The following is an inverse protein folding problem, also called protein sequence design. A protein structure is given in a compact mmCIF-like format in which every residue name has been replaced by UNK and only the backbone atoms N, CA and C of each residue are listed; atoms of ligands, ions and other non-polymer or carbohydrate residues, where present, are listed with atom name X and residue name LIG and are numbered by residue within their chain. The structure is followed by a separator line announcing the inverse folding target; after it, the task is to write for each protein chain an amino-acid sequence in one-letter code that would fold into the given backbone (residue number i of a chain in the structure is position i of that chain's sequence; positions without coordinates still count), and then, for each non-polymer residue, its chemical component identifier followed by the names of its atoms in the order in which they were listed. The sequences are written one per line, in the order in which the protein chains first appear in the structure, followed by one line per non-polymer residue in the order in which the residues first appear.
data_IF_430864602817
#
_entry.id   IF_430864602817
#
_cell.length_a   1.000
_cell.length_b   1.000
_cell.length_c   1.000
_cell.angle_alpha   90.00
_cell.angle_beta   90.00
_cell.angle_gamma   90.00
#
_symmetry.space_group_name_H-M   'P 1'
#
loop_
_entity.id
_entity.type
_entity.pdbx_description
1 polymer ?
2 water ?
#
# COMPACT_ATOMS: atom_id res chain seq x y z
N UNK A 2 19.09 -19.24 -7.94
CA UNK A 2 19.32 -17.93 -7.31
C UNK A 2 18.54 -17.76 -6.02
N UNK A 3 19.09 -16.96 -5.10
CA UNK A 3 18.37 -16.65 -3.90
C UNK A 3 17.22 -15.71 -4.18
N UNK A 4 16.35 -15.57 -3.18
CA UNK A 4 15.12 -14.78 -3.34
C UNK A 4 14.96 -13.84 -2.15
N UNK A 5 14.57 -12.59 -2.41
CA UNK A 5 14.05 -11.75 -1.34
C UNK A 5 12.60 -12.16 -1.10
N UNK A 6 12.32 -12.72 0.09
CA UNK A 6 11.04 -13.34 0.40
C UNK A 6 10.20 -12.53 1.37
N UNK A 7 10.78 -11.56 2.10
CA UNK A 7 10.05 -10.66 2.98
C UNK A 7 10.64 -9.29 2.73
N UNK A 8 9.80 -8.26 2.69
CA UNK A 8 10.34 -6.94 2.36
C UNK A 8 9.38 -5.91 2.91
N UNK A 9 9.94 -4.79 3.36
CA UNK A 9 9.15 -3.68 3.88
C UNK A 9 9.44 -2.42 3.11
N UNK A 10 8.37 -1.79 2.62
CA UNK A 10 8.45 -0.64 1.71
C UNK A 10 7.86 0.57 2.42
N UNK A 11 8.62 1.66 2.44
CA UNK A 11 8.25 2.90 3.13
C UNK A 11 8.15 4.00 2.08
N UNK A 12 7.00 4.70 2.04
CA UNK A 12 6.72 5.67 0.97
C UNK A 12 6.15 6.92 1.59
N UNK A 13 6.79 8.06 1.35
CA UNK A 13 6.26 9.33 1.85
C UNK A 13 5.68 10.12 0.69
N UNK A 14 4.43 10.55 0.84
CA UNK A 14 3.75 11.39 -0.15
C UNK A 14 3.78 12.79 0.43
N UNK A 15 4.49 13.71 -0.23
CA UNK A 15 4.56 15.07 0.27
C UNK A 15 3.28 15.86 -0.02
N UNK A 16 3.08 16.90 0.79
CA UNK A 16 1.98 17.86 0.62
C UNK A 16 0.65 17.15 0.45
N UNK A 17 0.39 16.20 1.34
CA UNK A 17 -0.74 15.31 1.09
C UNK A 17 -2.08 16.04 1.08
N UNK A 18 -2.25 17.05 1.95
CA UNK A 18 -3.53 17.77 1.99
C UNK A 18 -3.84 18.49 0.69
N UNK A 19 -2.87 18.60 -0.21
CA UNK A 19 -3.05 19.24 -1.51
C UNK A 19 -3.12 18.27 -2.68
N UNK A 20 -3.08 16.95 -2.45
CA UNK A 20 -3.29 16.03 -3.57
C UNK A 20 -4.60 16.34 -4.28
N UNK A 21 -4.53 16.27 -5.60
CA UNK A 21 -5.60 16.74 -6.47
C UNK A 21 -6.41 15.60 -7.05
N UNK A 22 -6.06 14.37 -6.74
CA UNK A 22 -6.78 13.22 -7.27
C UNK A 22 -8.23 13.24 -6.80
N UNK A 23 -9.15 12.99 -7.73
CA UNK A 23 -10.54 12.80 -7.37
C UNK A 23 -10.85 11.37 -6.98
N UNK A 24 -12.07 11.17 -6.49
CA UNK A 24 -12.56 9.81 -6.30
C UNK A 24 -12.26 8.95 -7.53
N UNK A 25 -11.77 7.72 -7.28
CA UNK A 25 -11.38 6.76 -8.29
C UNK A 25 -10.02 7.00 -8.94
N UNK A 26 -9.42 8.18 -8.75
CA UNK A 26 -8.09 8.44 -9.29
C UNK A 26 -7.04 7.89 -8.33
N UNK A 27 -5.91 7.45 -8.89
CA UNK A 27 -4.89 6.72 -8.14
C UNK A 27 -3.58 7.49 -8.18
N UNK A 28 -2.83 7.40 -7.08
CA UNK A 28 -1.41 7.73 -7.05
C UNK A 28 -0.65 6.41 -6.98
N UNK A 29 0.23 6.15 -7.94
CA UNK A 29 1.01 4.91 -7.94
C UNK A 29 2.40 5.18 -7.35
N UNK A 30 2.86 4.28 -6.46
CA UNK A 30 4.21 4.40 -5.93
C UNK A 30 5.23 3.94 -6.98
N UNK A 31 6.50 4.21 -6.69
CA UNK A 31 7.57 3.60 -7.46
C UNK A 31 7.43 2.09 -7.43
N UNK A 32 7.94 1.42 -8.47
CA UNK A 32 7.95 -0.04 -8.45
C UNK A 32 9.10 -0.56 -7.60
N UNK A 33 8.82 -1.55 -6.76
CA UNK A 33 9.84 -2.19 -5.94
C UNK A 33 9.88 -3.69 -6.20
N UNK A 34 11.05 -4.30 -5.97
CA UNK A 34 11.22 -5.67 -6.44
C UNK A 34 11.49 -6.65 -5.32
N UNK A 35 11.18 -7.91 -5.60
CA UNK A 35 11.52 -9.01 -4.70
C UNK A 35 11.71 -10.28 -5.52
N UNK A 36 11.84 -11.43 -4.83
CA UNK A 36 11.95 -12.70 -5.53
C UNK A 36 13.37 -12.93 -6.00
N UNK A 37 13.51 -13.81 -6.99
CA UNK A 37 14.82 -14.10 -7.57
C UNK A 37 15.16 -13.07 -8.64
N UNK A 38 16.38 -12.53 -8.60
CA UNK A 38 16.87 -11.63 -9.66
C UNK A 38 15.95 -10.41 -9.83
N UNK A 39 15.36 -9.97 -8.72
CA UNK A 39 14.43 -8.83 -8.72
C UNK A 39 13.25 -9.05 -9.68
N UNK A 40 12.83 -10.30 -9.93
CA UNK A 40 11.83 -10.54 -10.97
C UNK A 40 10.38 -10.35 -10.50
N UNK A 41 10.09 -10.29 -9.20
CA UNK A 41 8.75 -9.93 -8.76
C UNK A 41 8.71 -8.41 -8.59
N UNK A 42 7.82 -7.74 -9.30
CA UNK A 42 7.73 -6.29 -9.24
C UNK A 42 6.38 -5.90 -8.66
N UNK A 43 6.39 -4.96 -7.72
CA UNK A 43 5.22 -4.54 -6.94
C UNK A 43 5.08 -3.04 -6.97
N UNK A 44 3.87 -2.55 -6.75
CA UNK A 44 3.78 -1.16 -6.32
C UNK A 44 2.56 -0.97 -5.43
N UNK A 45 2.55 0.17 -4.73
CA UNK A 45 1.40 0.54 -3.92
C UNK A 45 0.51 1.51 -4.68
N UNK A 46 -0.80 1.37 -4.51
CA UNK A 46 -1.74 2.28 -5.16
C UNK A 46 -2.56 2.94 -4.06
N UNK A 47 -2.57 4.26 -4.03
CA UNK A 47 -3.34 5.04 -3.07
C UNK A 47 -4.44 5.77 -3.83
N UNK A 48 -5.68 5.64 -3.38
CA UNK A 48 -6.75 6.52 -3.86
C UNK A 48 -7.05 7.51 -2.73
N UNK A 49 -6.56 8.75 -2.81
CA UNK A 49 -6.73 9.69 -1.69
C UNK A 49 -8.18 10.01 -1.40
N UNK A 50 -9.06 9.86 -2.38
CA UNK A 50 -10.49 10.11 -2.21
C UNK A 50 -11.31 8.88 -2.55
N UNK A 51 -10.76 7.70 -2.29
CA UNK A 51 -11.51 6.46 -2.42
C UNK A 51 -11.70 6.02 -3.86
N UNK A 52 -12.41 4.89 -4.01
CA UNK A 52 -12.71 4.29 -5.31
C UNK A 52 -14.04 4.74 -5.89
N UNK A 53 -15.06 4.80 -5.05
CA UNK A 53 -16.43 4.99 -5.49
C UNK A 53 -17.12 5.85 -4.44
N UNK A 54 -18.43 6.03 -4.61
CA UNK A 54 -19.22 6.81 -3.66
C UNK A 54 -19.17 6.19 -2.27
N UNK A 55 -19.15 4.86 -2.19
CA UNK A 55 -19.15 4.18 -0.90
C UNK A 55 -17.90 4.48 -0.09
N UNK A 56 -16.80 4.82 -0.75
CA UNK A 56 -15.54 5.01 -0.05
C UNK A 56 -14.97 6.41 -0.22
N UNK A 57 -15.75 7.39 -0.70
CA UNK A 57 -15.18 8.70 -1.02
C UNK A 57 -14.70 9.47 0.21
N UNK A 58 -15.06 9.04 1.41
CA UNK A 58 -14.58 9.66 2.63
C UNK A 58 -13.33 9.00 3.17
N UNK A 59 -12.78 8.05 2.42
CA UNK A 59 -11.65 7.25 2.86
C UNK A 59 -10.52 7.36 1.86
N UNK A 60 -9.33 7.13 2.37
CA UNK A 60 -8.21 6.80 1.52
C UNK A 60 -8.21 5.28 1.35
N UNK A 61 -8.07 4.80 0.10
CA UNK A 61 -7.96 3.38 -0.20
C UNK A 61 -6.50 3.06 -0.49
N UNK A 62 -6.06 1.86 -0.10
CA UNK A 62 -4.65 1.48 -0.21
C UNK A 62 -4.56 0.05 -0.73
N UNK A 63 -3.83 -0.16 -1.82
CA UNK A 63 -3.74 -1.49 -2.41
C UNK A 63 -2.28 -1.83 -2.69
N UNK A 64 -2.01 -3.13 -2.73
CA UNK A 64 -0.71 -3.66 -3.15
C UNK A 64 -0.95 -4.35 -4.50
N UNK A 65 -0.20 -3.94 -5.53
CA UNK A 65 -0.38 -4.44 -6.88
C UNK A 65 0.85 -5.25 -7.29
N UNK A 66 0.63 -6.44 -7.86
CA UNK A 66 1.72 -7.20 -8.45
C UNK A 66 1.87 -6.73 -9.89
N UNK A 67 2.90 -5.92 -10.12
CA UNK A 67 3.12 -5.32 -11.43
C UNK A 67 3.62 -6.35 -12.43
N UNK A 68 4.49 -7.26 -12.01
CA UNK A 68 4.91 -8.28 -12.97
C UNK A 68 5.59 -9.42 -12.24
N UNK A 69 5.41 -10.61 -12.79
CA UNK A 69 5.98 -11.83 -12.22
C UNK A 69 6.27 -12.77 -13.36
N UNK A 70 7.18 -13.68 -13.17
CA UNK A 70 7.66 -14.48 -14.31
C UNK A 70 6.73 -15.62 -14.65
N UNK A 71 6.00 -16.13 -13.67
CA UNK A 71 5.12 -17.26 -13.86
C UNK A 71 3.69 -16.80 -13.67
N UNK A 72 2.86 -17.65 -13.08
CA UNK A 72 1.43 -17.40 -13.09
C UNK A 72 0.97 -16.64 -11.85
N UNK A 73 1.52 -16.95 -10.68
CA UNK A 73 0.97 -16.37 -9.46
C UNK A 73 2.04 -16.24 -8.41
N UNK A 74 1.73 -15.41 -7.42
CA UNK A 74 2.51 -15.26 -6.20
C UNK A 74 1.49 -15.29 -5.07
N UNK A 75 1.77 -16.02 -3.99
CA UNK A 75 0.93 -15.93 -2.81
C UNK A 75 1.68 -15.13 -1.76
N UNK A 76 1.02 -14.13 -1.18
CA UNK A 76 1.71 -13.26 -0.24
C UNK A 76 0.78 -12.72 0.84
N UNK A 77 1.30 -12.61 2.08
CA UNK A 77 0.62 -11.88 3.14
C UNK A 77 1.14 -10.45 3.14
N UNK A 78 0.33 -9.52 3.63
CA UNK A 78 0.81 -8.14 3.65
C UNK A 78 0.18 -7.39 4.81
N UNK A 79 0.84 -6.28 5.18
CA UNK A 79 0.33 -5.43 6.25
C UNK A 79 0.64 -3.99 5.86
N UNK A 80 -0.36 -3.12 5.96
CA UNK A 80 -0.16 -1.70 5.73
C UNK A 80 -0.28 -0.95 7.05
N UNK A 81 0.49 0.13 7.18
CA UNK A 81 0.34 0.99 8.35
C UNK A 81 0.78 2.40 7.97
N UNK A 82 0.57 3.33 8.88
CA UNK A 82 1.02 4.71 8.72
C UNK A 82 2.12 4.96 9.75
N UNK A 83 3.18 5.65 9.36
CA UNK A 83 4.21 6.01 10.32
C UNK A 83 3.92 7.40 10.86
N UNK A 84 3.78 7.52 12.19
CA UNK A 84 3.32 8.79 12.73
C UNK A 84 4.50 9.73 12.91
N UNK A 85 4.23 10.89 13.51
CA UNK A 85 5.26 11.90 13.66
C UNK A 85 6.45 11.38 14.46
N UNK A 86 6.28 10.27 15.19
CA UNK A 86 7.34 9.66 15.97
C UNK A 86 8.05 8.51 15.26
N UNK A 87 7.69 8.21 14.01
CA UNK A 87 8.23 7.07 13.32
C UNK A 87 7.60 5.74 13.68
N UNK A 88 6.58 5.73 14.54
CA UNK A 88 5.92 4.51 14.98
C UNK A 88 4.77 4.11 14.06
N UNK A 89 4.55 2.80 13.97
CA UNK A 89 3.42 2.30 13.19
C UNK A 89 2.10 2.57 13.91
N UNK A 90 1.12 3.04 13.15
CA UNK A 90 -0.21 3.24 13.70
C UNK A 90 -1.20 2.91 12.59
N UNK A 91 -2.47 2.69 12.97
CA UNK A 91 -3.55 2.47 12.00
C UNK A 91 -3.21 1.31 11.05
N UNK A 92 -2.71 0.21 11.61
CA UNK A 92 -2.34 -0.91 10.78
C UNK A 92 -3.55 -1.73 10.36
N UNK A 93 -3.45 -2.31 9.18
CA UNK A 93 -4.43 -3.31 8.72
C UNK A 93 -3.64 -4.40 8.04
N UNK A 94 -3.99 -5.66 8.31
CA UNK A 94 -3.22 -6.74 7.72
C UNK A 94 -4.14 -7.73 7.04
N UNK A 95 -3.59 -8.40 6.02
CA UNK A 95 -4.34 -9.40 5.27
C UNK A 95 -4.72 -10.55 6.19
N UNK A 96 -5.86 -11.19 5.90
CA UNK A 96 -6.31 -12.25 6.81
C UNK A 96 -5.39 -13.45 6.76
N UNK A 97 -4.75 -13.66 5.62
CA UNK A 97 -3.92 -14.81 5.32
C UNK A 97 -3.07 -14.38 4.12
N UNK A 98 -2.36 -15.30 3.50
CA UNK A 98 -1.71 -15.00 2.24
C UNK A 98 -2.77 -15.03 1.15
N UNK A 99 -2.71 -14.05 0.25
CA UNK A 99 -3.64 -13.92 -0.87
C UNK A 99 -2.93 -14.23 -2.18
N UNK A 100 -3.66 -14.83 -3.12
CA UNK A 100 -3.14 -15.14 -4.45
C UNK A 100 -3.14 -13.89 -5.32
N UNK A 101 -1.94 -13.42 -5.67
CA UNK A 101 -1.72 -12.34 -6.62
C UNK A 101 -1.43 -12.94 -7.98
N UNK A 102 -2.04 -12.41 -9.03
CA UNK A 102 -1.51 -12.64 -10.38
C UNK A 102 -1.10 -11.29 -10.94
N UNK A 103 -0.31 -11.32 -12.00
CA UNK A 103 0.18 -10.06 -12.53
C UNK A 103 -0.99 -9.17 -12.93
N UNK A 104 -0.91 -7.90 -12.54
CA UNK A 104 -1.97 -6.95 -12.75
C UNK A 104 -3.06 -6.96 -11.69
N UNK A 105 -3.01 -7.88 -10.74
CA UNK A 105 -4.02 -8.02 -9.69
C UNK A 105 -3.56 -7.24 -8.48
N UNK A 106 -4.51 -6.64 -7.75
CA UNK A 106 -4.14 -6.06 -6.47
C UNK A 106 -5.08 -6.54 -5.36
N UNK A 107 -4.61 -6.35 -4.13
CA UNK A 107 -5.39 -6.64 -2.94
C UNK A 107 -5.17 -5.51 -1.96
N UNK A 108 -6.17 -5.22 -1.13
CA UNK A 108 -5.94 -4.15 -0.17
C UNK A 108 -7.20 -3.77 0.57
N UNK A 109 -7.27 -2.50 0.95
CA UNK A 109 -8.33 -2.01 1.83
C UNK A 109 -8.97 -0.77 1.22
N UNK A 110 -10.23 -0.91 0.79
CA UNK A 110 -10.94 0.21 0.18
C UNK A 110 -11.17 1.32 1.19
N UNK A 111 -11.37 0.96 2.45
CA UNK A 111 -11.65 1.95 3.47
C UNK A 111 -10.50 1.91 4.47
N UNK A 112 -9.30 2.25 4.01
CA UNK A 112 -8.14 2.05 4.88
C UNK A 112 -8.12 3.07 6.02
N UNK A 113 -8.41 4.33 5.74
CA UNK A 113 -8.44 5.32 6.82
C UNK A 113 -9.37 6.45 6.41
N UNK A 114 -10.13 6.98 7.37
CA UNK A 114 -11.00 8.12 7.07
C UNK A 114 -10.17 9.35 6.79
N UNK A 115 -10.53 10.09 5.72
CA UNK A 115 -9.80 11.31 5.37
C UNK A 115 -9.87 12.34 6.49
N UNK A 116 -11.03 12.49 7.13
CA UNK A 116 -11.12 13.55 8.14
C UNK A 116 -10.26 13.25 9.37
N UNK A 117 -10.10 11.98 9.75
CA UNK A 117 -9.14 11.62 10.79
C UNK A 117 -7.71 11.90 10.36
N UNK A 118 -7.36 11.46 9.15
CA UNK A 118 -6.02 11.66 8.63
C UNK A 118 -5.63 13.14 8.58
N UNK A 119 -6.55 13.99 8.15
CA UNK A 119 -6.22 15.40 7.94
C UNK A 119 -6.17 16.22 9.23
N UNK A 120 -6.71 15.70 10.32
CA UNK A 120 -6.73 16.40 11.61
C UNK A 120 -5.35 16.39 12.24
N UNK A 121 -4.72 17.59 12.31
CA UNK A 121 -3.36 17.72 12.82
C UNK A 121 -3.18 17.09 14.19
N UNK A 122 -4.26 17.04 14.98
CA UNK A 122 -4.17 16.52 16.34
C UNK A 122 -3.70 15.07 16.37
N UNK A 123 -3.92 14.32 15.28
CA UNK A 123 -3.64 12.90 15.26
C UNK A 123 -2.21 12.55 14.85
N UNK A 124 -1.41 13.54 14.43
CA UNK A 124 0.00 13.33 14.17
C UNK A 124 0.29 12.46 12.98
N UNK A 125 -0.65 12.34 12.04
CA UNK A 125 -0.43 11.41 10.93
C UNK A 125 0.09 12.10 9.68
N UNK A 126 0.08 13.44 9.63
CA UNK A 126 0.63 14.20 8.50
C UNK A 126 1.66 15.23 8.99
N UNK A 127 2.70 14.78 9.67
CA UNK A 127 3.72 15.75 10.10
C UNK A 127 4.27 16.48 8.88
N UNK A 128 4.29 17.82 8.95
CA UNK A 128 4.75 18.66 7.83
C UNK A 128 3.98 18.38 6.54
N UNK A 129 2.72 17.95 6.69
CA UNK A 129 1.82 17.62 5.58
C UNK A 129 2.32 16.45 4.74
N UNK A 130 3.08 15.55 5.36
CA UNK A 130 3.59 14.36 4.67
C UNK A 130 2.90 13.11 5.20
N UNK A 131 2.44 12.26 4.30
CA UNK A 131 1.86 10.97 4.68
C UNK A 131 2.89 9.88 4.43
N UNK A 132 3.26 9.10 5.46
CA UNK A 132 4.27 8.05 5.26
C UNK A 132 3.57 6.72 5.46
N UNK A 133 3.53 5.93 4.39
CA UNK A 133 2.89 4.63 4.38
C UNK A 133 3.95 3.55 4.49
N UNK A 134 3.59 2.43 5.12
CA UNK A 134 4.56 1.38 5.35
C UNK A 134 3.88 0.07 4.98
N UNK A 135 4.52 -0.71 4.11
CA UNK A 135 3.92 -1.93 3.59
C UNK A 135 4.88 -3.08 3.83
N UNK A 136 4.48 -4.06 4.64
CA UNK A 136 5.34 -5.22 4.90
C UNK A 136 4.75 -6.43 4.21
N UNK A 137 5.57 -7.16 3.45
CA UNK A 137 5.07 -8.25 2.63
C UNK A 137 5.85 -9.50 2.93
N UNK A 138 5.17 -10.63 3.00
CA UNK A 138 5.85 -11.92 3.09
C UNK A 138 5.32 -12.82 1.99
N UNK A 139 6.21 -13.27 1.11
CA UNK A 139 5.82 -14.10 -0.03
C UNK A 139 5.99 -15.55 0.35
N UNK A 140 4.88 -16.28 0.36
CA UNK A 140 4.96 -17.63 0.88
C UNK A 140 5.05 -18.66 -0.22
N UNK A 141 4.80 -18.27 -1.47
CA UNK A 141 4.95 -19.19 -2.59
C UNK A 141 5.10 -18.46 -3.93
#
# INVERSE_FOLDING_TARGET
GPGKVVKFSYMWTINNFSFCREEMGEVIKSSTFSSGANDKLKWCLRVNPKGLDEESKDYLSLYLLLVSCPKSEVRAKFKFSILNAKGEETKAMESQRAYRFVQGKDWGFKKFIRRDFLLDEANGLLPDDKLTLFCEVSVVQD
#
